data_IF_787764259992
#
_entry.id   IF_787764259992
#
_cell.length_a   1.000
_cell.length_b   1.000
_cell.length_c   1.000
_cell.angle_alpha   90.00
_cell.angle_beta   90.00
_cell.angle_gamma   90.00
#
_symmetry.space_group_name_H-M   'P 1'
#
loop_
_entity.id
_entity.type
_entity.pdbx_description
1 polymer ?
#
# COMPACT_ATOMS: atom_id res chain seq x y z
N UNK A 1 79.73 -48.15 -21.48
CA UNK A 1 77.92 -47.82 -21.63
C UNK A 1 77.02 -48.86 -22.82
N UNK A 2 76.44 -49.97 -22.16
CA UNK A 2 75.80 -50.47 -22.83
C UNK A 2 74.68 -49.81 -23.68
N UNK A 3 74.50 -50.15 -25.04
CA UNK A 3 73.25 -49.55 -25.87
C UNK A 3 72.40 -50.75 -25.34
N UNK A 4 71.04 -49.53 -24.93
CA UNK A 4 69.85 -50.25 -24.88
C UNK A 4 69.65 -51.49 -26.24
N UNK A 5 68.84 -52.80 -25.85
CA UNK A 5 68.15 -53.11 -27.25
C UNK A 5 67.44 -52.37 -27.80
N UNK A 6 67.00 -52.91 -28.87
CA UNK A 6 66.52 -51.77 -29.94
C UNK A 6 64.97 -52.24 -29.55
N UNK A 7 64.60 -53.60 -29.17
CA UNK A 7 63.17 -54.03 -28.44
C UNK A 7 62.63 -53.18 -27.34
N UNK A 8 63.40 -52.64 -26.25
CA UNK A 8 63.51 -52.12 -25.48
C UNK A 8 62.97 -50.46 -25.74
N UNK A 9 63.78 -49.92 -26.50
CA UNK A 9 63.69 -48.63 -27.18
C UNK A 9 61.96 -49.01 -27.69
N UNK A 10 61.86 -49.59 -28.79
CA UNK A 10 60.42 -50.07 -29.53
C UNK A 10 59.51 -50.12 -28.03
N UNK A 11 59.32 -50.86 -27.75
CA UNK A 11 58.48 -50.41 -26.01
C UNK A 11 58.60 -49.12 -25.17
N UNK A 12 59.50 -48.79 -24.96
CA UNK A 12 59.31 -47.51 -24.73
C UNK A 12 58.46 -46.35 -25.58
N UNK A 13 58.75 -46.45 -26.76
CA UNK A 13 57.53 -46.15 -28.19
C UNK A 13 56.39 -46.19 -28.15
N UNK A 14 55.93 -47.40 -27.91
CA UNK A 14 54.75 -47.81 -27.85
C UNK A 14 53.80 -47.62 -26.38
N UNK A 15 54.30 -47.72 -25.37
CA UNK A 15 53.78 -47.04 -24.09
C UNK A 15 53.53 -45.77 -24.15
N UNK A 16 54.61 -44.85 -24.74
CA UNK A 16 54.74 -43.26 -25.00
C UNK A 16 53.48 -43.33 -25.76
N UNK A 17 53.58 -43.51 -27.29
CA UNK A 17 52.09 -43.23 -27.78
C UNK A 17 50.70 -43.92 -26.74
N UNK A 18 50.53 -44.68 -26.40
CA UNK A 18 49.62 -45.51 -25.72
C UNK A 18 49.26 -44.60 -24.65
N UNK A 19 49.82 -43.83 -23.84
CA UNK A 19 49.83 -42.57 -22.84
C UNK A 19 49.52 -41.56 -23.23
N UNK A 20 49.75 -40.96 -24.49
CA UNK A 20 49.33 -39.56 -25.28
C UNK A 20 48.07 -39.65 -25.48
N UNK A 21 47.67 -41.24 -25.95
CA UNK A 21 46.24 -41.00 -26.57
C UNK A 21 45.10 -41.61 -25.49
N UNK A 22 46.03 -42.37 -24.15
CA UNK A 22 44.92 -42.21 -22.86
C UNK A 22 44.83 -40.89 -22.27
N UNK A 23 46.28 -40.13 -22.29
CA UNK A 23 45.49 -38.48 -21.94
C UNK A 23 44.74 -37.50 -22.81
N UNK A 24 44.83 -38.21 -23.88
CA UNK A 24 44.13 -37.42 -24.78
C UNK A 24 42.39 -37.17 -24.22
N UNK A 25 42.58 -38.55 -24.28
CA UNK A 25 40.64 -38.70 -23.78
C UNK A 25 40.15 -38.79 -22.87
N UNK A 26 41.42 -38.42 -21.67
CA UNK A 26 41.22 -37.90 -20.42
C UNK A 26 40.65 -36.28 -20.67
N UNK A 27 41.65 -35.97 -21.00
CA UNK A 27 41.14 -34.27 -21.24
C UNK A 27 40.09 -34.00 -22.62
N UNK A 28 39.82 -34.94 -23.08
CA UNK A 28 38.66 -34.65 -24.16
C UNK A 28 37.10 -35.08 -22.98
N UNK A 29 37.54 -35.85 -22.29
CA UNK A 29 36.09 -36.38 -21.63
C UNK A 29 36.35 -35.33 -20.51
N UNK A 30 37.22 -34.08 -19.91
CA UNK A 30 36.77 -33.16 -18.83
C UNK A 30 36.74 -31.73 -20.05
N UNK A 31 37.10 -31.37 -20.63
CA UNK A 31 36.44 -30.88 -21.70
C UNK A 31 34.98 -30.58 -21.84
N UNK A 32 34.17 -31.71 -22.26
CA UNK A 32 32.82 -31.77 -22.30
C UNK A 32 32.52 -32.10 -20.77
N UNK A 33 32.89 -32.21 -19.56
CA UNK A 33 31.82 -32.44 -18.31
C UNK A 33 32.18 -30.75 -18.32
N UNK A 34 33.08 -30.33 -18.57
CA UNK A 34 33.08 -28.43 -18.39
C UNK A 34 32.38 -27.91 -19.58
N UNK A 35 32.22 -28.32 -20.58
CA UNK A 35 31.23 -27.64 -21.49
C UNK A 35 29.98 -27.93 -21.12
N UNK A 36 29.56 -29.10 -20.48
CA UNK A 36 28.00 -29.41 -19.73
C UNK A 36 28.04 -28.34 -18.30
N UNK A 37 28.59 -28.41 -17.67
CA UNK A 37 28.66 -27.29 -16.36
C UNK A 37 28.49 -26.04 -16.75
N UNK A 38 29.47 -25.33 -17.88
CA UNK A 38 28.95 -24.04 -18.42
C UNK A 38 27.75 -23.79 -19.00
N UNK A 39 26.76 -25.14 -19.76
CA UNK A 39 25.82 -25.11 -19.78
C UNK A 39 24.42 -25.02 -19.08
N UNK A 40 25.05 -26.01 -17.98
CA UNK A 40 23.97 -25.71 -16.96
C UNK A 40 24.12 -23.86 -15.56
N UNK A 41 25.86 -23.70 -15.77
CA UNK A 41 25.10 -22.18 -15.10
C UNK A 41 25.06 -21.72 -16.13
N UNK A 42 24.74 -21.74 -17.43
CA UNK A 42 24.46 -19.99 -18.10
C UNK A 42 22.86 -20.46 -18.48
N UNK A 43 22.10 -21.96 -18.04
CA UNK A 43 20.63 -21.69 -17.81
C UNK A 43 20.42 -20.95 -16.38
N UNK A 44 21.19 -21.25 -15.30
CA UNK A 44 21.11 -20.91 -14.08
C UNK A 44 20.88 -19.59 -13.95
N UNK A 45 22.05 -18.78 -15.16
CA UNK A 45 22.45 -17.27 -14.79
C UNK A 45 20.89 -16.96 -15.46
N UNK A 46 20.74 -17.08 -16.47
CA UNK A 46 19.43 -16.33 -16.98
C UNK A 46 17.99 -17.17 -16.13
N UNK A 47 18.01 -17.74 -15.56
CA UNK A 47 16.90 -18.09 -14.28
C UNK A 47 16.64 -17.04 -13.58
N UNK A 48 18.03 -16.50 -13.22
CA UNK A 48 17.68 -15.90 -11.85
C UNK A 48 17.73 -14.47 -12.60
N UNK A 49 18.40 -13.89 -13.85
CA UNK A 49 18.29 -12.64 -14.25
C UNK A 49 16.63 -12.05 -14.67
N UNK A 50 15.94 -13.41 -15.08
CA UNK A 50 14.65 -13.21 -15.39
C UNK A 50 14.08 -12.96 -13.93
N UNK A 51 14.25 -14.41 -12.97
CA UNK A 51 13.83 -13.78 -11.59
C UNK A 51 13.80 -12.44 -11.09
N UNK A 52 15.21 -11.87 -11.04
CA UNK A 52 15.64 -10.69 -10.76
C UNK A 52 14.35 -8.99 -11.21
N UNK A 53 14.47 -9.49 -12.68
CA UNK A 53 13.25 -9.01 -13.39
C UNK A 53 12.25 -8.32 -13.06
N UNK A 54 11.43 -10.33 -12.45
CA UNK A 54 10.02 -9.86 -12.25
C UNK A 54 10.14 -9.88 -10.66
N UNK A 55 11.07 -9.65 -9.98
CA UNK A 55 10.80 -9.07 -8.58
C UNK A 55 10.79 -7.61 -8.82
N UNK A 56 12.06 -7.18 -9.66
CA UNK A 56 12.08 -5.42 -9.45
C UNK A 56 10.73 -4.83 -10.21
N UNK A 57 10.22 -5.67 -11.04
CA UNK A 57 9.08 -4.89 -11.81
C UNK A 57 7.78 -5.16 -10.50
N UNK A 58 7.94 -6.03 -10.11
CA UNK A 58 6.82 -6.26 -8.84
C UNK A 58 6.97 -4.99 -7.72
N UNK A 59 8.02 -4.47 -7.03
CA UNK A 59 8.66 -3.75 -6.46
C UNK A 59 8.28 -2.78 -6.62
N UNK A 60 8.42 -1.95 -8.00
CA UNK A 60 8.15 -0.92 -8.61
C UNK A 60 6.81 -0.51 -9.11
N UNK A 61 5.92 -1.41 -9.57
CA UNK A 61 4.56 -1.69 -9.01
C UNK A 61 3.79 -1.14 -8.27
N UNK A 62 4.30 -2.02 -6.86
CA UNK A 62 4.06 -1.61 -5.71
C UNK A 62 4.05 0.02 -4.91
N UNK A 63 5.53 0.13 -5.65
CA UNK A 63 5.87 1.57 -5.08
C UNK A 63 4.96 2.60 -6.31
N UNK A 64 5.24 2.57 -7.22
CA UNK A 64 4.13 3.37 -7.96
C UNK A 64 2.71 3.55 -7.15
N UNK A 65 2.38 2.37 -6.88
CA UNK A 65 0.83 2.29 -6.46
C UNK A 65 0.91 2.92 -4.95
N UNK A 66 1.91 2.68 -4.22
CA UNK A 66 1.77 3.50 -2.99
C UNK A 66 2.04 5.18 -3.03
N UNK A 67 2.55 5.52 -4.51
CA UNK A 67 3.23 7.02 -4.16
C UNK A 67 1.21 7.51 -4.77
N UNK A 68 0.89 7.02 -5.93
CA UNK A 68 -0.45 7.34 -5.83
C UNK A 68 -1.71 7.53 -4.99
N UNK A 69 -1.39 6.41 -3.81
CA UNK A 69 -2.55 6.19 -2.99
C UNK A 69 -2.33 7.95 -1.76
N UNK A 70 -0.73 8.00 -1.69
CA UNK A 70 -0.28 8.39 -1.32
C UNK A 70 -0.53 10.06 -1.86
N UNK A 71 -0.72 10.68 -2.71
CA UNK A 71 -0.83 11.82 -3.25
C UNK A 71 -2.15 11.57 -3.30
N UNK A 72 -2.98 10.77 -3.58
CA UNK A 72 -4.44 10.85 -3.31
C UNK A 72 -5.08 11.15 -1.79
N UNK A 73 -4.15 10.97 -1.39
CA UNK A 73 -4.84 11.35 0.54
C UNK A 73 -4.24 12.43 0.85
N UNK A 74 -3.10 13.24 0.11
CA UNK A 74 -2.77 14.23 0.08
C UNK A 74 -3.69 15.31 -0.11
N UNK A 75 -4.11 15.14 -1.06
CA UNK A 75 -5.07 15.78 -2.00
C UNK A 75 -6.62 15.88 -1.28
N UNK A 76 -6.80 14.93 -0.61
CA UNK A 76 -8.28 14.68 0.29
C UNK A 76 -8.30 15.36 1.68
N UNK A 77 -6.88 15.28 2.23
CA UNK A 77 -6.28 16.21 3.75
C UNK A 77 -7.01 17.64 3.27
N UNK A 78 -5.78 18.05 2.14
CA UNK A 78 -6.31 19.63 1.27
C UNK A 78 -8.07 19.68 1.40
N UNK A 79 -8.77 18.87 0.70
CA UNK A 79 -9.75 19.23 0.62
C UNK A 79 -10.49 19.13 1.85
N UNK A 80 -10.48 18.33 2.75
CA UNK A 80 -11.05 18.67 3.91
C UNK A 80 -10.63 19.80 4.97
N UNK A 81 -9.23 20.09 4.79
CA UNK A 81 -8.41 21.35 5.64
C UNK A 81 -9.09 22.49 5.19
N UNK A 82 -9.43 22.64 4.05
CA UNK A 82 -10.10 23.87 3.53
C UNK A 82 -11.81 23.91 3.71
N UNK A 83 -12.17 22.25 4.13
CA UNK A 83 -13.75 22.68 4.45
C UNK A 83 -14.28 23.01 5.86
N UNK A 84 -13.17 22.56 6.58
CA UNK A 84 -12.49 23.15 7.88
C UNK A 84 -12.64 24.14 7.86
N UNK A 85 -11.79 25.43 7.47
CA UNK A 85 -11.19 26.31 7.73
C UNK A 85 -12.92 26.77 7.01
N UNK A 86 -13.76 27.10 6.06
CA UNK A 86 -15.02 27.21 5.71
C UNK A 86 -15.83 27.20 6.46
N UNK A 87 -16.13 26.09 7.52
CA UNK A 87 -16.55 26.19 8.32
C UNK A 87 -17.05 27.08 9.62
N UNK A 88 -15.69 26.93 10.07
CA UNK A 88 -14.88 27.70 11.00
C UNK A 88 -15.54 29.01 10.90
N UNK A 89 -15.43 29.30 9.82
CA UNK A 89 -15.34 31.16 9.30
C UNK A 89 -16.94 31.17 9.40
N UNK A 90 -18.05 30.25 8.76
CA UNK A 90 -19.29 30.48 8.98
C UNK A 90 -19.89 30.52 10.37
N UNK A 91 -18.96 29.53 11.10
CA UNK A 91 -19.89 29.72 12.60
C UNK A 91 -19.10 30.33 13.23
N UNK A 92 -17.93 30.93 13.18
CA UNK A 92 -17.69 32.53 13.39
C UNK A 92 -18.55 33.73 12.62
N UNK A 93 -18.80 33.79 11.50
CA UNK A 93 -19.56 35.03 11.09
C UNK A 93 -21.17 34.76 11.54
N UNK A 94 -21.56 33.72 12.12
CA UNK A 94 -23.00 32.93 12.20
C UNK A 94 -23.38 33.53 13.73
N UNK A 95 -21.59 33.17 14.69
CA UNK A 95 -21.85 33.45 16.20
C UNK A 95 -21.57 35.25 15.79
N UNK A 96 -21.14 36.15 15.37
CA UNK A 96 -21.07 37.43 15.69
C UNK A 96 -22.18 38.04 14.77
N UNK A 97 -23.12 37.24 13.89
CA UNK A 97 -24.25 38.06 13.79
C UNK A 97 -25.52 37.89 14.69
N UNK A 98 -25.62 36.76 15.61
CA UNK A 98 -26.01 36.32 16.24
C UNK A 98 -25.70 37.56 17.53
N UNK A 99 -24.98 37.78 18.38
CA UNK A 99 -23.98 38.77 19.00
C UNK A 99 -24.86 40.17 18.78
N UNK A 100 -24.78 40.43 17.64
CA UNK A 100 -25.24 41.66 17.17
C UNK A 100 -27.15 41.84 16.75
N UNK A 101 -27.58 40.97 16.45
CA UNK A 101 -29.20 40.76 17.14
C UNK A 101 -29.49 40.91 17.75
N UNK A 102 -28.65 40.29 19.20
CA UNK A 102 -28.91 40.07 20.24
C UNK A 102 -28.95 41.62 21.03
N UNK A 103 -27.87 42.17 20.62
CA UNK A 103 -27.73 43.84 20.95
C UNK A 103 -29.00 44.64 20.70
N UNK A 104 -29.64 44.77 19.29
CA UNK A 104 -30.91 45.33 18.83
C UNK A 104 -32.19 45.20 19.23
N UNK A 105 -32.28 44.18 19.96
CA UNK A 105 -33.45 43.48 20.36
C UNK A 105 -33.92 44.28 21.90
N UNK A 106 -32.68 44.58 22.38
CA UNK A 106 -32.80 45.38 23.86
C UNK A 106 -33.28 46.52 23.98
N UNK A 107 -34.29 47.11 22.74
CA UNK A 107 -34.88 48.40 23.22
C UNK A 107 -36.88 48.61 23.10
N UNK A 108 -36.97 47.70 24.07
CA UNK A 108 -38.24 47.94 24.57
C UNK A 108 -39.10 47.36 25.78
N UNK A 109 -39.08 48.56 26.48
CA UNK A 109 -39.41 49.33 28.00
C UNK A 109 -39.90 48.13 29.37
N UNK A 110 -39.09 48.80 30.38
CA UNK A 110 -39.50 48.59 31.61
C UNK A 110 -40.38 47.33 32.11
N UNK A 111 -40.13 46.88 33.35
CA UNK A 111 -40.81 47.05 34.61
C UNK A 111 -39.39 46.06 35.18
N UNK A 112 -39.36 46.30 36.91
CA UNK A 112 -38.52 45.88 38.29
C UNK A 112 -38.59 44.73 38.14
N UNK A 113 -37.43 44.23 38.75
CA UNK A 113 -37.15 42.79 39.99
C UNK A 113 -36.42 42.63 40.07
N UNK A 114 -35.19 42.56 41.25
CA UNK A 114 -34.48 40.82 41.42
C UNK A 114 -34.70 40.34 41.98
N UNK A 115 -34.85 39.02 41.59
CA UNK A 115 -35.13 37.73 42.68
C UNK A 115 -34.09 36.29 42.15
N UNK A 116 -33.28 36.45 42.57
CA UNK A 116 -32.69 34.87 42.42
C UNK A 116 -33.36 33.41 42.44
N UNK A 117 -33.67 32.71 41.91
CA UNK A 117 -33.71 31.20 41.77
C UNK A 117 -33.16 30.47 40.76
N UNK A 118 -32.47 29.09 41.25
CA UNK A 118 -32.14 28.46 40.12
C UNK A 118 -33.12 27.14 40.10
N UNK A 119 -33.37 26.85 38.98
CA UNK A 119 -33.68 25.50 38.40
C UNK A 119 -34.29 25.42 37.03
N UNK A 120 -33.98 24.43 36.45
CA UNK A 120 -34.17 24.35 34.77
C UNK A 120 -35.34 23.84 34.51
N UNK A 121 -36.41 24.53 33.93
CA UNK A 121 -37.51 24.41 32.97
C UNK A 121 -37.47 23.16 31.99
N UNK A 122 -37.87 22.05 32.02
CA UNK A 122 -37.60 21.71 30.17
C UNK A 122 -38.88 21.95 29.48
N UNK A 123 -38.56 22.23 28.05
CA UNK A 123 -39.87 23.13 27.41
C UNK A 123 -40.73 21.71 26.90
N UNK A 124 -41.89 21.68 26.95
CA UNK A 124 -42.77 21.16 26.37
C UNK A 124 -43.31 20.83 24.87
N UNK A 125 -43.22 19.33 24.66
CA UNK A 125 -44.00 19.42 23.55
C UNK A 125 -44.78 20.50 22.51
N UNK A 126 -44.62 20.21 21.31
CA UNK A 126 -44.90 20.70 20.86
C UNK A 126 -45.13 20.75 19.40
N UNK A 127 -46.22 20.62 18.27
CA UNK A 127 -46.88 19.41 17.16
C UNK A 127 -45.79 20.27 15.99
N UNK A 128 -45.62 19.26 14.97
CA UNK A 128 -45.38 19.01 13.87
C UNK A 128 -44.87 20.00 12.69
N UNK A 129 -44.13 19.54 11.41
CA UNK A 129 -44.74 18.32 10.61
C UNK A 129 -43.45 16.99 10.28
N UNK A 130 -43.85 16.36 9.62
CA UNK A 130 -43.05 15.15 8.94
C UNK A 130 -42.08 15.66 8.29
N UNK A 131 -40.75 15.36 8.33
CA UNK A 131 -39.77 15.31 7.66
C UNK A 131 -38.62 14.24 8.12
N UNK A 132 -38.44 13.25 6.94
CA UNK A 132 -37.54 12.09 7.51
C UNK A 132 -36.42 12.49 8.12
N UNK A 133 -36.26 12.66 9.38
CA UNK A 133 -34.84 13.06 9.51
C UNK A 133 -33.78 11.53 9.10
N UNK A 134 -32.70 12.23 8.57
CA UNK A 134 -31.43 11.25 8.44
C UNK A 134 -31.21 10.22 9.71
N UNK A 135 -31.14 8.55 9.52
CA UNK A 135 -30.51 7.77 10.31
C UNK A 135 -29.98 9.06 11.58
N UNK A 136 -29.88 8.53 12.85
CA UNK A 136 -28.97 9.46 13.45
C UNK A 136 -28.40 8.35 14.37
N UNK A 137 -26.82 8.31 13.85
CA UNK A 137 -26.09 6.88 14.38
C UNK A 137 -25.93 7.56 15.69
N UNK A 138 -25.52 6.50 16.93
CA UNK A 138 -24.57 6.67 18.13
C UNK A 138 -23.90 6.22 17.87
N UNK A 139 -23.31 5.23 16.69
CA UNK A 139 -21.74 5.27 17.10
C UNK A 139 -21.69 4.53 15.10
N UNK A 140 -20.17 4.56 14.49
CA UNK A 140 -19.81 4.29 13.44
C UNK A 140 -20.66 2.69 13.09
N UNK A 141 -20.20 1.62 14.24
CA UNK A 141 -20.80 0.31 13.58
C UNK A 141 -22.32 0.53 13.31
N UNK A 142 -23.15 1.35 13.79
CA UNK A 142 -24.47 1.66 13.88
C UNK A 142 -24.66 1.70 12.39
N UNK A 143 -24.12 2.74 11.77
CA UNK A 143 -24.10 3.40 10.35
C UNK A 143 -23.41 1.96 9.38
N UNK A 144 -22.51 1.55 9.77
CA UNK A 144 -22.42 0.13 9.02
C UNK A 144 -22.94 -1.10 8.72
N UNK A 145 -23.57 -1.11 9.82
CA UNK A 145 -24.86 -2.37 9.82
C UNK A 145 -26.29 -1.97 9.02
N UNK A 146 -26.37 -0.30 8.84
CA UNK A 146 -27.34 -0.19 8.43
C UNK A 146 -27.32 -0.05 6.66
N UNK A 147 -25.82 0.53 6.46
CA UNK A 147 -25.11 0.17 5.04
C UNK A 147 -25.55 -0.75 4.93
N UNK A 148 -25.08 -1.89 5.13
CA UNK A 148 -24.88 -3.25 4.60
C UNK A 148 -26.46 -3.75 4.61
N UNK A 149 -27.33 -3.19 5.35
CA UNK A 149 -28.62 -4.08 5.37
C UNK A 149 -29.23 -2.90 3.56
N UNK A 150 -29.09 -1.92 3.99
CA UNK A 150 -29.54 -0.76 2.64
C UNK A 150 -28.65 -1.65 1.53
N UNK A 151 -27.62 -2.02 1.38
CA UNK A 151 -27.09 -2.67 -0.24
C UNK A 151 -27.77 -4.09 -0.65
N UNK A 152 -28.07 -4.76 1.04
CA UNK A 152 -29.32 -6.14 0.52
C UNK A 152 -30.12 -6.28 0.27
N UNK A 153 -31.27 -5.34 0.33
CA UNK A 153 -32.25 -5.10 0.19
C UNK A 153 -32.29 -4.50 -1.33
N UNK A 154 -31.54 -3.61 -1.68
CA UNK A 154 -31.45 -3.02 -3.15
C UNK A 154 -31.17 -4.23 -4.31
N UNK A 155 -30.71 -5.65 -4.22
CA UNK A 155 -30.38 -6.71 -4.71
C UNK A 155 -31.93 -7.39 -4.81
N UNK A 156 -33.28 -7.71 -4.50
CA UNK A 156 -34.27 -8.37 -4.98
C UNK A 156 -35.16 -7.31 -5.10
#
# INVERSE_FOLDING_TARGET
MGKSSNLVRKNKYIRYRQQRKSNKISYQNEIKKKEEEIGDLQVKVQELEKFITEAGETVMREMTKKENEQTNLLKWIEVYTNQIKNLENDLYTLRLRSYTQSTHSSQTQHSFSPSQSSQPSQPSQSLQPLHPSPPQFQSLDEYFKYENTQKAKAHI
#
